data_IF_555422715367
#
_entry.id   IF_555422715367
#
_cell.length_a   1.000
_cell.length_b   1.000
_cell.length_c   1.000
_cell.angle_alpha   90.00
_cell.angle_beta   90.00
_cell.angle_gamma   90.00
#
_symmetry.space_group_name_H-M   'P 1'
#
loop_
_entity.id
_entity.type
_entity.pdbx_description
1 polymer ?
#
# COMPACT_ATOMS: atom_id res chain seq x y z
N UNK A 1 18.54 -22.37 1.88
CA UNK A 1 18.27 -21.29 2.98
C UNK A 1 18.89 -21.85 3.86
N UNK A 2 19.13 -20.54 5.28
CA UNK A 2 19.48 -21.03 6.27
C UNK A 2 18.37 -21.20 7.00
N UNK A 3 16.87 -20.20 6.94
CA UNK A 3 16.20 -20.18 7.32
C UNK A 3 14.60 -19.81 5.85
N UNK A 4 14.12 -20.98 5.99
CA UNK A 4 13.48 -21.21 4.95
C UNK A 4 11.85 -20.54 5.09
N UNK A 5 11.28 -20.10 6.49
CA UNK A 5 10.63 -19.30 6.54
C UNK A 5 10.45 -17.75 6.15
N UNK A 6 11.91 -17.50 6.18
CA UNK A 6 12.22 -15.97 5.73
C UNK A 6 12.20 -15.72 4.15
N UNK A 7 13.07 -16.99 3.45
CA UNK A 7 13.26 -17.37 1.85
C UNK A 7 13.53 -18.67 1.60
N UNK A 8 13.37 -18.93 0.76
CA UNK A 8 13.45 -20.28 -0.15
C UNK A 8 14.40 -19.64 -1.64
N UNK A 9 14.87 -21.10 -1.86
CA UNK A 9 15.48 -21.13 -3.39
C UNK A 9 15.27 -22.19 -4.04
N UNK A 10 14.72 -22.11 -5.04
CA UNK A 10 14.48 -23.43 -6.21
C UNK A 10 15.73 -23.96 -6.56
N UNK A 11 15.27 -24.73 -7.26
CA UNK A 11 16.58 -25.58 -8.00
C UNK A 11 17.19 -24.95 -8.91
N UNK A 12 16.39 -24.52 -9.39
CA UNK A 12 17.25 -23.27 -10.51
C UNK A 12 17.52 -21.58 -10.07
N UNK A 13 18.28 -22.00 -8.98
CA UNK A 13 18.51 -20.30 -8.42
C UNK A 13 18.08 -19.70 -7.77
N UNK A 14 16.78 -19.33 -8.20
CA UNK A 14 15.47 -18.51 -7.75
C UNK A 14 15.17 -18.17 -6.27
N UNK A 15 15.73 -17.02 -5.73
CA UNK A 15 15.09 -16.68 -4.20
C UNK A 15 13.95 -16.21 -4.26
N UNK A 16 13.17 -16.73 -2.96
CA UNK A 16 11.73 -16.54 -3.49
C UNK A 16 12.06 -15.83 -1.57
N UNK A 17 11.27 -14.72 -1.48
CA UNK A 17 10.94 -14.02 -0.11
C UNK A 17 9.71 -14.37 0.51
N UNK A 18 9.37 -14.84 1.64
CA UNK A 18 8.34 -15.51 2.45
C UNK A 18 7.64 -14.87 3.40
N UNK A 19 8.53 -14.02 4.44
CA UNK A 19 8.49 -13.33 5.31
C UNK A 19 9.68 -12.30 5.54
N UNK A 20 9.20 -11.18 5.99
CA UNK A 20 9.94 -10.33 6.28
C UNK A 20 11.38 -10.50 7.06
N UNK A 21 12.70 -10.40 7.37
CA UNK A 21 13.52 -10.55 8.29
C UNK A 21 14.91 -10.99 7.15
N UNK A 22 15.98 -11.15 7.66
CA UNK A 22 17.49 -11.36 7.44
C UNK A 22 17.81 -13.05 7.10
N UNK A 23 18.18 -13.53 6.05
CA UNK A 23 18.51 -15.35 5.81
C UNK A 23 20.18 -15.24 5.41
N UNK A 24 20.80 -16.21 5.05
CA UNK A 24 21.91 -16.78 4.30
C UNK A 24 21.56 -18.17 3.33
N UNK A 25 21.88 -17.72 1.82
CA UNK A 25 21.67 -18.85 1.62
C UNK A 25 23.15 -18.98 0.98
N UNK A 26 23.24 -20.65 0.94
CA UNK A 26 24.88 -21.40 0.65
C UNK A 26 24.47 -21.72 -0.80
N UNK A 27 25.46 -21.82 -1.58
CA UNK A 27 25.73 -22.45 -2.96
C UNK A 27 27.23 -23.65 -2.39
N UNK A 28 27.10 -24.28 -2.94
CA UNK A 28 27.98 -25.06 -2.87
C UNK A 28 28.40 -25.57 -4.45
N UNK A 29 30.05 -25.29 -4.83
CA UNK A 29 30.27 -25.44 -5.94
C UNK A 29 30.76 -27.18 -6.21
N UNK A 30 30.94 -27.48 -7.78
CA UNK A 30 31.03 -28.37 -7.76
C UNK A 30 32.99 -28.86 -7.01
N UNK A 31 33.44 -28.00 -7.05
CA UNK A 31 35.55 -27.74 -6.33
C UNK A 31 34.72 -28.22 -5.26
N UNK A 32 34.03 -28.07 -4.07
CA UNK A 32 33.56 -28.01 -2.96
C UNK A 32 33.57 -26.77 -2.51
N UNK A 33 33.91 -26.00 -2.67
CA UNK A 33 33.69 -24.23 -2.03
C UNK A 33 32.40 -24.14 -2.13
N UNK A 34 32.24 -23.20 -0.81
CA UNK A 34 30.68 -22.75 -0.53
C UNK A 34 30.77 -21.16 -0.79
N UNK A 35 30.03 -20.58 -1.20
CA UNK A 35 29.43 -19.12 -1.49
C UNK A 35 28.35 -18.78 -0.32
N UNK A 36 28.55 -17.46 0.28
CA UNK A 36 27.51 -17.73 0.84
C UNK A 36 26.83 -15.97 0.25
N UNK A 37 25.74 -16.05 0.12
CA UNK A 37 24.87 -14.84 0.03
C UNK A 37 23.91 -14.39 1.09
N UNK A 38 24.15 -13.16 1.38
CA UNK A 38 23.29 -12.36 2.47
C UNK A 38 21.67 -12.19 1.59
N UNK A 39 20.63 -12.63 2.52
CA UNK A 39 19.28 -12.34 1.83
C UNK A 39 18.41 -11.14 2.57
N UNK A 40 18.19 -10.38 2.64
CA UNK A 40 17.03 -9.37 3.31
C UNK A 40 15.69 -9.48 2.65
N UNK A 41 14.71 -9.89 2.86
CA UNK A 41 13.42 -9.68 2.81
C UNK A 41 12.83 -8.14 3.29
N UNK A 42 12.36 -7.57 2.28
CA UNK A 42 11.56 -6.19 3.22
C UNK A 42 10.18 -6.75 2.64
N UNK A 43 9.39 -6.15 3.88
CA UNK A 43 7.82 -6.11 3.59
C UNK A 43 7.68 -5.47 2.54
N UNK A 44 6.49 -5.63 1.59
CA UNK A 44 6.03 -5.29 0.86
C UNK A 44 4.46 -4.49 0.86
N UNK A 45 4.63 -3.17 1.76
CA UNK A 45 4.03 -2.52 2.51
C UNK A 45 4.63 -0.77 2.39
N UNK A 46 3.75 -0.03 1.82
CA UNK A 46 3.83 1.08 1.65
C UNK A 46 3.37 2.01 3.08
N UNK A 47 4.06 2.97 3.25
CA UNK A 47 3.63 3.72 5.00
C UNK A 47 4.18 5.17 4.18
N UNK A 48 3.17 5.65 4.99
CA UNK A 48 3.07 7.62 4.97
C UNK A 48 2.69 7.78 5.96
N UNK A 49 2.94 9.15 6.22
CA UNK A 49 2.40 10.34 7.26
C UNK A 49 0.75 10.03 7.03
N UNK A 50 0.27 10.11 8.26
CA UNK A 50 -1.25 10.24 8.15
C UNK A 50 -1.89 11.70 8.59
N UNK A 51 -3.05 12.07 7.85
CA UNK A 51 -3.17 13.29 7.86
C UNK A 51 -4.10 13.37 9.41
N UNK A 52 -3.49 15.27 9.71
CA UNK A 52 -4.37 15.54 10.76
C UNK A 52 -5.10 16.92 10.89
N UNK A 53 -6.06 17.01 11.21
CA UNK A 53 -6.68 18.40 11.29
C UNK A 53 -6.12 19.45 10.45
N UNK A 54 -4.77 19.46 11.34
CA UNK A 54 -4.19 20.71 10.78
C UNK A 54 -3.57 20.56 9.47
N UNK A 55 -3.84 19.81 8.77
CA UNK A 55 -3.33 19.40 7.30
C UNK A 55 -4.57 19.95 6.34
N UNK A 56 -5.24 20.69 7.00
CA UNK A 56 -6.32 20.82 6.04
C UNK A 56 -6.85 22.08 6.00
N UNK A 57 -7.93 22.69 4.81
CA UNK A 57 -8.18 24.29 5.01
C UNK A 57 -9.11 23.76 5.75
N UNK A 58 -9.72 25.28 6.28
CA UNK A 58 -10.99 25.46 7.37
C UNK A 58 -12.53 24.96 6.68
N UNK A 59 -13.10 24.69 7.17
CA UNK A 59 -14.52 24.32 6.23
C UNK A 59 -14.36 23.05 5.02
N UNK A 60 -13.26 22.75 4.98
CA UNK A 60 -13.32 21.20 3.66
C UNK A 60 -12.50 20.38 4.72
N UNK A 61 -12.74 18.96 4.02
CA UNK A 61 -12.28 17.42 4.59
C UNK A 61 -11.00 17.22 3.68
N UNK A 62 -9.90 16.76 3.88
CA UNK A 62 -8.76 16.00 3.52
C UNK A 62 -8.76 14.98 3.75
N UNK A 63 -8.15 14.31 2.31
CA UNK A 63 -8.07 13.08 1.96
C UNK A 63 -6.66 12.58 2.15
N UNK A 64 -5.60 11.39 2.54
CA UNK A 64 -4.69 10.98 2.74
C UNK A 64 -4.31 9.47 2.73
N UNK A 65 -3.59 8.74 1.41
CA UNK A 65 -3.54 7.59 1.87
C UNK A 65 -2.28 7.57 2.57
N UNK A 66 -2.12 6.27 3.73
CA UNK A 66 -1.27 6.14 4.92
C UNK A 66 -0.80 4.95 4.66
N UNK A 67 -0.83 3.94 4.35
CA UNK A 67 -1.08 2.83 4.40
C UNK A 67 -1.19 2.05 3.42
N UNK A 68 -0.73 0.84 2.47
CA UNK A 68 -1.17 0.31 1.16
C UNK A 68 -0.37 -1.25 1.49
N UNK A 69 -0.94 -2.34 1.42
CA UNK A 69 -0.02 -3.92 1.32
C UNK A 69 -1.20 -5.00 0.51
N UNK A 70 -0.70 -6.30 0.05
CA UNK A 70 -1.51 -7.02 -0.04
C UNK A 70 -2.03 -8.28 1.26
N UNK A 71 -3.21 -8.39 1.22
CA UNK A 71 -3.78 -9.26 2.06
C UNK A 71 -3.18 -10.96 1.45
N UNK A 72 -3.68 -11.71 1.88
CA UNK A 72 -3.40 -13.35 2.27
C UNK A 72 -3.89 -14.15 0.60
N UNK A 73 -5.04 -13.01 0.14
CA UNK A 73 -5.68 -13.43 -1.02
C UNK A 73 -5.15 -12.45 -1.99
N UNK A 74 -4.20 -11.44 -2.20
CA UNK A 74 -3.69 -10.85 -2.58
C UNK A 74 -4.03 -9.83 -3.56
N UNK A 75 -5.26 -9.18 -2.60
CA UNK A 75 -6.09 -7.84 -3.05
C UNK A 75 -5.03 -6.57 -2.59
N UNK A 76 -5.55 -5.81 -3.15
CA UNK A 76 -4.15 -4.64 -2.13
C UNK A 76 -5.66 -3.95 -1.29
N UNK A 77 -4.90 -3.64 -0.75
CA UNK A 77 -5.57 -2.99 0.92
C UNK A 77 -4.87 -1.78 1.27
N UNK A 78 -5.53 -0.71 0.89
CA UNK A 78 -5.12 0.83 1.10
C UNK A 78 -5.83 1.40 2.05
N UNK A 79 -5.44 1.59 3.13
CA UNK A 79 -5.82 2.73 4.39
C UNK A 79 -5.31 3.91 4.12
N UNK A 80 -6.66 4.75 4.49
CA UNK A 80 -6.55 6.23 4.26
C UNK A 80 -7.17 7.17 5.39
N UNK A 81 -6.64 7.98 5.53
CA UNK A 81 -7.35 9.16 6.70
C UNK A 81 -8.38 10.13 5.77
N UNK A 82 -9.48 10.24 6.30
CA UNK A 82 -10.36 11.46 6.69
C UNK A 82 -10.47 12.64 7.32
N UNK A 83 -9.45 13.95 7.34
CA UNK A 83 -9.58 14.78 8.60
C UNK A 83 -10.81 15.68 7.82
N UNK A 84 -12.03 15.61 8.65
CA UNK A 84 -12.84 16.59 8.65
C UNK A 84 -12.64 18.19 9.22
N UNK A 85 -12.36 19.20 8.91
CA UNK A 85 -12.16 20.74 9.10
C UNK A 85 -13.22 22.14 9.21
N UNK A 86 -14.45 21.00 9.11
CA UNK A 86 -15.72 21.67 9.17
C UNK A 86 -16.44 21.60 10.19
N UNK A 87 -17.46 22.65 10.87
CA UNK A 87 -18.54 22.40 11.46
C UNK A 87 -19.50 20.82 11.56
N UNK A 88 -19.47 20.47 10.46
CA UNK A 88 -20.62 19.32 9.90
C UNK A 88 -20.07 17.93 10.48
N UNK A 89 -20.65 17.19 10.54
CA UNK A 89 -20.67 15.42 10.43
C UNK A 89 -20.32 15.37 9.10
N UNK A 90 -18.79 14.80 8.31
CA UNK A 90 -19.24 14.01 7.19
C UNK A 90 -19.62 12.85 7.22
N UNK A 91 -20.44 12.36 6.41
CA UNK A 91 -21.54 11.20 5.89
C UNK A 91 -21.19 10.36 4.48
N UNK A 92 -20.53 11.30 3.69
CA UNK A 92 -20.03 10.60 2.57
C UNK A 92 -19.02 11.28 1.83
N UNK A 93 -18.10 10.73 0.86
CA UNK A 93 -17.43 11.45 0.22
C UNK A 93 -18.05 11.39 -1.27
N UNK A 94 -17.84 12.32 -1.37
CA UNK A 94 -18.66 11.93 -3.31
C UNK A 94 -17.43 12.23 -4.18
N UNK A 95 -17.74 11.29 -5.22
CA UNK A 95 -16.93 10.51 -6.39
C UNK A 95 -15.37 10.59 -5.76
N UNK A 96 -15.31 9.75 -4.83
CA UNK A 96 -13.98 8.73 -4.21
C UNK A 96 -13.30 8.45 -5.38
N UNK A 97 -12.37 8.65 -5.84
CA UNK A 97 -11.50 7.84 -6.35
C UNK A 97 -9.89 7.59 -5.76
N UNK A 98 -9.44 6.54 -5.97
CA UNK A 98 -7.84 6.25 -5.58
C UNK A 98 -7.38 5.66 -7.07
N UNK A 99 -6.10 6.10 -7.53
CA UNK A 99 -5.67 6.00 -8.16
C UNK A 99 -3.76 5.00 -7.77
N UNK A 100 -3.52 4.60 -8.09
CA UNK A 100 -2.21 3.79 -7.88
C UNK A 100 -1.26 3.39 -9.17
N UNK A 101 -0.10 4.53 -8.95
CA UNK A 101 0.95 4.30 -9.93
C UNK A 101 2.42 3.36 -9.36
N UNK A 102 2.88 2.96 -10.52
CA UNK A 102 4.22 2.14 -10.01
C UNK A 102 5.16 3.33 -10.26
N UNK A 103 6.64 3.00 -10.02
CA UNK A 103 7.51 3.79 -10.40
C UNK A 103 7.97 4.46 -11.47
N UNK A 104 7.84 3.43 -12.64
CA UNK A 104 7.07 3.88 -14.31
C UNK A 104 5.88 4.91 -14.71
N UNK A 105 5.52 5.45 -13.39
CA UNK A 105 4.02 6.14 -13.26
C UNK A 105 2.56 5.60 -14.28
N UNK A 106 2.99 3.97 -14.36
CA UNK A 106 1.90 3.14 -14.63
C UNK A 106 0.56 2.90 -13.87
N UNK A 107 -0.70 2.90 -14.23
CA UNK A 107 -1.22 2.83 -13.66
C UNK A 107 -1.46 1.63 -13.07
N UNK A 108 -1.44 1.01 -12.02
CA UNK A 108 -1.71 -0.38 -11.65
C UNK A 108 -2.68 -0.91 -10.87
N UNK A 109 -3.41 -0.24 -10.11
CA UNK A 109 -4.82 -0.30 -9.69
C UNK A 109 -5.44 1.21 -9.67
N UNK A 110 -6.99 1.27 -9.29
CA UNK A 110 -7.52 1.81 -9.16
C UNK A 110 -8.93 1.31 -8.84
N UNK A 111 -9.45 2.77 -7.87
CA UNK A 111 -10.66 2.62 -7.28
C UNK A 111 -11.68 3.60 -7.56
N UNK A 112 -12.80 3.62 -7.68
CA UNK A 112 -13.86 4.49 -7.68
C UNK A 112 -15.14 4.18 -6.92
N UNK A 113 -15.63 5.37 -6.56
CA UNK A 113 -17.09 5.17 -6.12
C UNK A 113 -17.86 6.28 -6.05
N UNK A 114 -19.52 6.40 -6.75
CA UNK A 114 -19.57 7.61 -6.93
C UNK A 114 -20.26 8.58 -5.63
N UNK A 115 -21.03 7.44 -4.31
CA UNK A 115 -20.72 8.24 -3.10
C UNK A 115 -19.90 6.95 -2.39
N UNK A 116 -19.32 7.24 -1.04
CA UNK A 116 -18.40 6.53 -0.40
C UNK A 116 -19.03 6.90 0.90
N UNK A 117 -19.86 5.92 1.74
CA UNK A 117 -20.20 6.47 3.10
C UNK A 117 -19.19 6.44 4.01
N UNK A 118 -19.02 7.75 4.92
CA UNK A 118 -18.25 7.42 6.04
C UNK A 118 -19.20 7.99 7.47
N UNK A 119 -18.25 8.38 7.97
CA UNK A 119 -18.76 9.16 9.76
C UNK A 119 -17.56 9.40 10.28
N UNK A 120 -17.41 10.77 10.08
CA UNK A 120 -16.13 11.49 10.80
C UNK A 120 -17.05 13.02 11.40
N UNK A 121 -16.89 13.13 12.84
CA UNK A 121 -17.14 14.15 13.45
C UNK A 121 -16.63 15.48 12.74
N UNK A 122 -17.32 16.54 13.02
CA UNK A 122 -16.71 17.97 13.16
C UNK A 122 -15.82 18.30 14.14
N UNK A 123 -14.48 18.43 13.33
CA UNK A 123 -13.27 19.13 13.75
C UNK A 123 -12.44 17.41 13.82
N UNK A 124 -13.16 16.19 13.55
CA UNK A 124 -11.87 15.15 13.88
C UNK A 124 -11.70 13.92 12.63
N UNK A 125 -10.77 13.33 12.43
CA UNK A 125 -9.83 12.37 11.61
C UNK A 125 -9.94 11.05 12.04
N UNK A 126 -10.65 10.25 10.63
CA UNK A 126 -10.70 8.89 11.15
C UNK A 126 -10.14 8.19 10.26
N UNK A 127 -9.66 7.20 10.05
CA UNK A 127 -9.22 6.26 9.25
C UNK A 127 -10.29 5.23 8.31
N UNK A 128 -10.02 4.88 7.06
CA UNK A 128 -10.90 3.90 6.35
C UNK A 128 -10.17 3.00 5.49
N UNK A 129 -10.64 1.65 5.39
CA UNK A 129 -9.74 1.06 4.53
C UNK A 129 -10.61 0.33 3.15
N UNK A 130 -10.26 0.37 1.95
CA UNK A 130 -10.54 -0.13 1.32
C UNK A 130 -9.99 -1.33 0.43
N UNK A 131 -10.33 -2.82 -0.18
CA UNK A 131 -9.81 -3.88 -0.76
C UNK A 131 -10.08 -3.60 -2.21
N UNK A 132 -8.82 -2.90 -3.28
CA UNK A 132 -9.12 -3.42 -4.45
C UNK A 132 -9.04 -4.74 -4.95
N UNK A 133 -9.46 -5.84 -5.62
CA UNK A 133 -9.44 -7.08 -5.93
C UNK A 133 -8.26 -7.34 -6.60
N UNK A 134 -7.69 -8.41 -6.47
CA UNK A 134 -6.79 -9.05 -7.72
C UNK A 134 -7.45 -8.91 -9.20
N UNK A 135 -8.54 -9.26 -9.08
CA UNK A 135 -9.01 -9.01 -10.52
C UNK A 135 -8.83 -8.16 -11.22
N UNK A 136 -9.19 -6.80 -10.61
CA UNK A 136 -8.88 -5.27 -10.61
C UNK A 136 -7.45 -4.85 -10.52
N UNK A 137 -6.32 -5.33 -10.56
CA UNK A 137 -5.29 -5.20 -10.96
C UNK A 137 -4.44 -5.43 -11.99
N UNK A 138 -4.17 -3.91 -12.54
CA UNK A 138 -3.49 -4.48 -13.95
C UNK A 138 -2.07 -5.00 -14.18
N UNK A 139 -1.56 -5.44 -13.00
CA UNK A 139 0.03 -6.21 -12.95
C UNK A 139 -0.19 -6.92 -11.94
N UNK A 140 -0.45 -8.53 -11.71
CA UNK A 140 0.19 -9.70 -10.84
C UNK A 140 0.83 -8.88 -9.94
N UNK A 141 0.67 -9.39 -8.18
CA UNK A 141 1.09 -8.80 -7.06
C UNK A 141 2.40 -8.55 -6.94
N UNK A 142 2.92 -9.92 -7.81
CA UNK A 142 4.29 -9.80 -7.74
C UNK A 142 5.27 -9.42 -8.46
N UNK A 143 4.68 -8.62 -9.50
CA UNK A 143 5.15 -7.14 -10.14
C UNK A 143 5.10 -5.57 -9.52
N UNK A 144 4.30 -5.84 -8.83
CA UNK A 144 3.86 -4.51 -8.08
C UNK A 144 4.64 -4.37 -6.73
N UNK A 145 5.67 -3.52 -6.60
CA UNK A 145 6.43 -3.25 -5.33
C UNK A 145 5.87 -1.91 -4.77
N UNK A 146 4.74 -1.90 -3.82
CA UNK A 146 3.85 -0.50 -3.75
C UNK A 146 4.62 -0.23 -2.68
N UNK A 147 5.80 -0.26 -2.34
CA UNK A 147 6.56 0.50 -1.34
C UNK A 147 7.44 1.83 -2.51
N UNK A 148 7.03 1.61 -3.45
CA UNK A 148 7.80 2.46 -4.78
C UNK A 148 6.63 3.37 -5.36
N UNK A 149 5.10 2.01 -5.14
CA UNK A 149 4.03 3.47 -5.53
C UNK A 149 3.70 4.88 -5.11
N UNK A 150 3.07 5.60 -6.15
CA UNK A 150 2.46 6.83 -6.16
C UNK A 150 1.05 6.39 -5.65
N UNK A 151 0.25 6.77 -4.82
CA UNK A 151 -1.05 6.60 -4.21
C UNK A 151 -1.73 8.36 -4.16
N UNK A 152 -2.33 8.64 -5.00
CA UNK A 152 -3.58 9.98 -5.39
C UNK A 152 -5.14 9.30 -4.73
N UNK A 153 -5.67 10.03 -4.53
CA UNK A 153 -6.71 9.54 -3.41
C UNK A 153 -7.68 11.18 -3.64
N UNK A 154 -8.68 11.16 -3.96
CA UNK A 154 -9.52 12.87 -4.13
C UNK A 154 -10.73 12.11 -4.11
N UNK A 155 -11.61 13.57 -3.56
CA UNK A 155 -13.67 13.18 -3.65
C UNK A 155 -13.48 14.80 -4.30
N UNK A 156 -15.05 14.46 -4.52
CA UNK A 156 -15.42 16.10 -4.55
C UNK A 156 -15.67 16.70 -3.16
N UNK A 157 -14.79 18.27 -3.60
CA UNK A 157 -14.95 19.24 -2.41
C UNK A 157 -13.86 18.41 -1.68
N UNK A 158 -12.72 18.02 -1.72
CA UNK A 158 -11.72 16.86 -0.62
C UNK A 158 -10.44 18.35 -0.88
N UNK A 159 -9.82 18.42 0.07
CA UNK A 159 -8.59 19.46 0.22
C UNK A 159 -7.49 18.29 -0.90
N UNK A 160 -6.93 18.91 -1.88
CA UNK A 160 -5.69 18.57 -2.26
C UNK A 160 -4.77 17.87 -1.72
N UNK A 161 -4.18 16.73 -0.68
CA UNK A 161 -3.42 16.43 0.03
C UNK A 161 -2.12 16.29 -0.83
N UNK A 162 -1.37 16.89 -0.78
CA UNK A 162 0.09 16.02 -0.99
C UNK A 162 1.05 15.33 -0.50
#
# INVERSE_FOLDING_TARGET
SANKQIATVTNSGKVIGKKEGNTKVTVKLTNGKKLICNVSVKSNKYSGKKLTISDTTYNQYGLKVYSAYFDNKGNLVVKFMVANNSYGKLTKIPKLKITVKDSKKNVVASFKKNSYTINVNSYKSKSYTISIPKSSLKKSKDKIDVRTCTFTISGKDADATL
#
